data_IF_430053305580
#
_entry.id   IF_430053305580
#
_cell.length_a   1.000
_cell.length_b   1.000
_cell.length_c   1.000
_cell.angle_alpha   90.00
_cell.angle_beta   90.00
_cell.angle_gamma   90.00
#
_symmetry.space_group_name_H-M   'P 1'
#
loop_
_entity.id
_entity.type
_entity.pdbx_description
1 polymer ?
#
# COMPACT_ATOMS: atom_id res chain seq x y z
N UNK A 1 -9.05 8.81 4.99
CA UNK A 1 -8.49 9.14 3.85
C UNK A 1 -7.82 10.28 3.80
N UNK A 2 -7.74 11.61 4.47
CA UNK A 2 -6.36 12.44 4.23
C UNK A 2 -5.10 11.67 4.67
N UNK A 3 -4.67 11.34 5.78
CA UNK A 3 -3.95 10.55 6.22
C UNK A 3 -3.22 9.53 5.81
N UNK A 4 -3.65 8.55 5.12
CA UNK A 4 -3.95 7.26 4.27
C UNK A 4 -3.65 8.05 3.08
N UNK A 5 -3.65 8.90 2.15
CA UNK A 5 -3.24 9.48 0.80
C UNK A 5 -2.06 9.50 1.37
N UNK A 6 -1.35 10.89 2.19
CA UNK A 6 -0.33 11.61 2.46
C UNK A 6 0.81 10.01 3.07
N UNK A 7 0.03 9.36 4.09
CA UNK A 7 1.28 7.78 4.50
C UNK A 7 1.65 7.30 3.73
N UNK A 8 0.73 7.04 2.40
CA UNK A 8 0.88 6.07 1.20
C UNK A 8 2.33 6.70 0.45
N UNK A 9 2.39 7.98 0.81
CA UNK A 9 3.68 8.80 -0.39
C UNK A 9 5.33 8.10 0.52
N UNK A 10 5.60 7.77 2.00
CA UNK A 10 6.68 7.06 2.54
C UNK A 10 7.15 5.92 1.54
N UNK A 11 6.41 5.45 0.86
CA UNK A 11 6.71 4.08 0.41
C UNK A 11 6.68 3.71 -1.34
N UNK A 12 7.23 3.16 -2.09
CA UNK A 12 7.20 3.55 -3.26
C UNK A 12 5.87 2.37 -3.53
N UNK A 13 5.67 1.86 -2.58
CA UNK A 13 4.33 0.65 -2.54
C UNK A 13 2.67 0.80 -1.90
N UNK A 14 3.12 1.99 -1.39
CA UNK A 14 1.87 2.41 -0.97
C UNK A 14 0.98 3.09 -1.39
N UNK A 15 0.95 3.33 -2.30
CA UNK A 15 -0.23 3.72 -4.04
C UNK A 15 0.65 2.93 -5.38
N UNK A 16 -0.13 3.04 -6.28
CA UNK A 16 0.57 2.26 -7.46
C UNK A 16 0.76 3.51 -8.69
N UNK A 17 0.36 4.76 -8.10
CA UNK A 17 1.25 5.98 -8.75
C UNK A 17 2.83 6.23 -8.27
N UNK A 18 2.80 5.94 -7.05
CA UNK A 18 4.01 6.06 -6.31
C UNK A 18 5.39 4.45 -6.86
N UNK A 19 4.44 3.59 -7.35
CA UNK A 19 5.34 2.03 -7.58
C UNK A 19 5.78 2.15 -8.95
N UNK A 20 5.05 3.10 -9.94
CA UNK A 20 4.92 3.88 -11.35
C UNK A 20 6.68 4.52 -10.80
N UNK A 21 6.58 5.59 -10.44
CA UNK A 21 7.91 6.44 -10.06
C UNK A 21 9.10 5.90 -9.56
N UNK A 22 8.86 4.66 -8.46
CA UNK A 22 10.04 3.65 -7.95
C UNK A 22 10.30 2.93 -9.13
N UNK A 23 9.67 2.34 -9.89
CA UNK A 23 10.10 1.46 -11.13
C UNK A 23 10.81 2.34 -12.23
N UNK A 24 10.21 3.36 -12.23
CA UNK A 24 11.30 4.33 -13.14
C UNK A 24 12.43 4.96 -12.78
N UNK A 25 11.88 5.28 -11.73
CA UNK A 25 13.23 6.07 -11.16
C UNK A 25 14.93 5.37 -10.63
N UNK A 26 14.39 3.74 -10.83
CA UNK A 26 15.20 2.84 -10.42
C UNK A 26 16.45 3.30 -8.79
N UNK A 27 15.91 3.96 -7.95
CA UNK A 27 16.49 4.42 -6.64
C UNK A 27 15.60 3.12 -6.13
N UNK A 28 16.79 2.49 -5.00
CA UNK A 28 17.02 1.41 -3.80
C UNK A 28 15.88 1.68 -2.89
N UNK A 29 14.81 1.02 -2.46
CA UNK A 29 13.44 0.85 -1.86
C UNK A 29 13.57 1.95 -0.29
N UNK A 30 15.03 1.27 0.00
CA UNK A 30 15.46 2.54 1.38
C UNK A 30 15.67 3.94 0.99
N UNK A 31 16.53 4.23 0.09
CA UNK A 31 16.80 5.47 -0.21
C UNK A 31 15.55 5.92 -0.54
N UNK A 32 14.64 5.63 -1.57
CA UNK A 32 13.19 6.43 -1.80
C UNK A 32 12.20 6.73 -0.35
N UNK A 33 12.25 5.42 0.76
CA UNK A 33 12.07 5.56 1.73
C UNK A 33 12.58 6.57 2.76
N UNK A 34 13.63 6.75 2.47
CA UNK A 34 14.58 7.84 3.67
C UNK A 34 14.63 9.21 3.18
N UNK A 35 14.14 8.80 1.80
CA UNK A 35 13.75 11.01 1.25
C UNK A 35 12.31 10.93 1.69
N UNK A 36 11.47 9.82 1.58
CA UNK A 36 9.68 10.39 1.51
C UNK A 36 9.55 10.39 2.90
N UNK A 37 10.39 9.88 4.20
CA UNK A 37 9.50 9.17 5.10
C UNK A 37 9.03 10.61 6.07
N UNK A 38 10.65 11.83 5.63
CA UNK A 38 10.75 13.43 6.53
C UNK A 38 9.62 14.15 6.23
N UNK A 39 9.63 14.20 4.33
CA UNK A 39 8.52 14.94 3.99
C UNK A 39 6.91 13.94 4.02
N UNK A 40 6.50 13.16 4.44
CA UNK A 40 5.58 12.40 4.88
C UNK A 40 4.77 12.75 6.19
N UNK A 41 6.35 12.56 7.05
CA UNK A 41 6.02 13.42 8.05
C UNK A 41 5.53 14.63 8.69
N UNK A 42 6.05 14.99 8.01
CA UNK A 42 5.82 17.09 7.63
C UNK A 42 4.11 16.97 7.58
N UNK A 43 4.02 16.41 5.88
CA UNK A 43 2.38 16.27 5.74
C UNK A 43 1.51 16.19 6.61
N UNK A 44 1.73 14.54 7.24
CA UNK A 44 1.03 14.33 8.29
C UNK A 44 0.81 15.28 9.40
N UNK A 45 1.74 15.46 10.05
CA UNK A 45 2.21 16.32 10.85
C UNK A 45 0.60 17.88 10.71
N UNK A 46 0.55 18.41 9.60
CA UNK A 46 0.38 19.51 8.85
C UNK A 46 -0.98 19.23 8.72
N UNK A 47 -1.46 17.86 8.15
CA UNK A 47 -2.72 17.78 7.65
C UNK A 47 -3.30 17.11 9.12
N UNK A 48 -2.85 16.87 10.11
CA UNK A 48 -3.35 16.38 11.79
C UNK A 48 -4.04 17.64 12.59
N UNK A 49 -2.82 18.33 12.39
CA UNK A 49 -3.00 19.86 12.63
C UNK A 49 -4.42 20.75 12.39
N UNK A 50 -4.31 20.55 10.59
CA UNK A 50 -5.37 21.19 9.96
C UNK A 50 -6.96 21.06 10.16
N UNK A 51 -7.41 18.94 10.25
CA UNK A 51 -8.06 18.29 11.11
C UNK A 51 -8.35 18.90 12.30
N UNK A 52 -7.50 18.94 13.56
CA UNK A 52 -7.66 19.13 14.62
C UNK A 52 -8.35 20.63 15.05
N UNK A 53 -7.81 21.48 14.14
CA UNK A 53 -7.82 23.34 14.28
C UNK A 53 -9.57 23.13 13.22
N UNK A 54 -9.99 22.57 12.24
CA UNK A 54 -11.28 22.55 11.72
C UNK A 54 -12.00 22.23 12.67
N UNK A 55 -11.90 20.79 13.41
CA UNK A 55 -12.78 20.21 13.71
C UNK A 55 -12.41 20.22 15.27
N UNK A 56 -11.87 20.88 15.40
CA UNK A 56 -11.90 21.08 16.95
C UNK A 56 -12.60 21.05 18.09
N UNK A 57 -14.29 21.74 17.47
CA UNK A 57 -15.52 21.90 18.20
C UNK A 57 -16.32 20.17 18.58
N UNK A 58 -15.93 19.41 17.19
CA UNK A 58 -16.25 18.37 17.31
C UNK A 58 -15.50 17.01 17.93
N UNK A 59 -14.45 17.02 17.90
CA UNK A 59 -13.41 16.86 18.60
C UNK A 59 -13.28 16.59 20.19
N UNK A 60 -13.79 17.97 20.86
CA UNK A 60 -13.82 18.36 21.98
C UNK A 60 -15.43 17.78 22.43
N UNK A 61 -16.35 16.84 21.57
CA UNK A 61 -17.61 16.52 22.05
C UNK A 61 -16.88 14.99 22.90
N UNK A 62 -17.85 14.66 23.93
CA UNK A 62 -17.56 13.33 24.80
C UNK A 62 -17.87 12.26 23.65
N UNK A 63 -17.24 11.60 23.02
CA UNK A 63 -17.95 10.17 22.76
C UNK A 63 -18.97 9.48 23.55
N UNK A 64 -20.30 9.64 22.63
CA UNK A 64 -21.64 8.78 23.24
C UNK A 64 -21.58 7.55 22.65
N UNK A 65 -20.85 7.58 21.78
CA UNK A 65 -21.48 5.91 21.06
C UNK A 65 -20.35 4.98 21.54
N UNK A 66 -20.48 4.59 22.67
CA UNK A 66 -19.51 3.21 23.24
C UNK A 66 -19.42 2.11 21.75
N UNK A 67 -18.71 1.60 21.23
CA UNK A 67 -18.58 0.52 20.27
C UNK A 67 -18.97 -0.90 20.56
N UNK A 68 -19.89 -1.46 20.03
CA UNK A 68 -20.39 -2.56 20.88
C UNK A 68 -19.84 -4.16 21.04
N UNK A 69 -19.95 -4.53 22.13
CA UNK A 69 -18.77 -5.04 22.58
C UNK A 69 -18.63 -6.32 22.02
N UNK A 70 -19.83 -6.70 20.90
CA UNK A 70 -19.65 -7.56 20.08
C UNK A 70 -18.23 -7.08 19.14
N UNK A 71 -17.79 -6.20 19.16
CA UNK A 71 -16.85 -6.02 17.83
C UNK A 71 -15.44 -6.11 18.29
N UNK A 72 -15.06 -7.23 18.94
CA UNK A 72 -13.78 -7.49 19.39
C UNK A 72 -13.73 -8.74 18.20
N UNK A 73 -13.05 -8.52 17.38
CA UNK A 73 -12.44 -9.37 16.06
C UNK A 73 -11.59 -10.67 16.41
N UNK A 74 -12.42 -11.65 16.91
CA UNK A 74 -12.01 -12.93 17.23
C UNK A 74 -10.42 -13.06 16.78
N UNK A 75 -9.68 -12.94 17.42
CA UNK A 75 -7.70 -13.03 16.68
C UNK A 75 -7.42 -14.54 16.28
N UNK A 76 -7.20 -14.70 15.16
CA UNK A 76 -6.47 -16.38 14.70
C UNK A 76 -5.10 -15.88 15.36
N UNK A 77 -4.37 -15.84 16.40
CA UNK A 77 -3.48 -15.69 16.61
C UNK A 77 -2.54 -16.51 15.53
N UNK A 78 -2.41 -17.64 15.22
CA UNK A 78 -1.29 -18.08 14.31
C UNK A 78 -1.51 -17.60 13.19
N UNK A 79 -2.34 -17.54 12.13
CA UNK A 79 -2.60 -17.36 11.44
C UNK A 79 -2.19 -15.70 10.91
N UNK A 80 -2.57 -14.52 12.15
CA UNK A 80 -2.33 -13.64 12.40
C UNK A 80 -0.34 -13.22 12.20
N UNK A 81 0.00 -14.33 13.19
CA UNK A 81 1.48 -14.27 12.98
C UNK A 81 2.16 -15.00 11.83
N UNK A 82 1.84 -15.45 11.20
CA UNK A 82 2.06 -16.11 9.85
C UNK A 82 2.06 -14.89 9.12
N UNK A 83 0.93 -14.03 8.79
CA UNK A 83 0.70 -12.85 7.99
C UNK A 83 1.60 -11.82 7.91
N UNK A 84 2.00 -11.80 9.55
CA UNK A 84 2.96 -10.90 10.05
C UNK A 84 4.32 -11.16 9.10
N UNK A 85 4.73 -12.41 9.31
CA UNK A 85 5.94 -13.04 9.56
C UNK A 85 6.35 -12.65 7.95
N UNK A 86 5.50 -13.17 7.09
CA UNK A 86 5.18 -12.86 5.67
C UNK A 86 5.49 -11.47 5.29
N UNK A 87 5.03 -10.53 5.90
CA UNK A 87 4.74 -9.17 5.22
C UNK A 87 6.22 -8.49 6.35
N UNK A 88 7.07 -9.25 7.38
CA UNK A 88 8.12 -8.82 7.94
C UNK A 88 9.17 -8.90 6.55
N UNK A 89 9.03 -10.39 6.28
CA UNK A 89 10.11 -10.95 5.46
C UNK A 89 10.13 -10.04 3.71
N UNK A 90 9.09 -9.99 3.18
CA UNK A 90 8.64 -9.43 2.34
C UNK A 90 9.87 -7.64 2.58
N UNK A 91 9.03 -7.08 3.51
CA UNK A 91 9.79 -5.83 3.67
C UNK A 91 11.23 -5.87 4.02
N UNK A 92 11.62 -7.18 4.63
CA UNK A 92 13.14 -7.20 4.69
C UNK A 92 13.71 -7.34 3.23
N UNK A 93 13.01 -8.67 2.64
CA UNK A 93 13.54 -8.85 1.16
C UNK A 93 13.90 -7.61 0.61
N UNK A 94 12.76 -6.20 0.51
CA UNK A 94 12.81 -4.49 -0.16
C UNK A 94 14.08 -4.30 0.15
N UNK A 95 14.21 -3.78 1.46
CA UNK A 95 15.92 -3.65 1.90
C UNK A 95 17.20 -4.24 1.68
N UNK A 96 16.83 -5.62 1.26
CA UNK A 96 18.31 -6.28 0.33
C UNK A 96 18.23 -6.02 -0.95
N UNK A 97 17.14 -6.17 -1.49
CA UNK A 97 16.76 -6.03 -3.25
C UNK A 97 17.18 -5.19 -4.04
N UNK A 98 17.64 -5.32 -5.24
CA UNK A 98 17.52 -4.29 -6.05
C UNK A 98 15.74 -3.93 -6.33
N UNK A 99 15.96 -2.26 -6.82
CA UNK A 99 14.25 -2.47 -7.59
C UNK A 99 13.74 -3.13 -8.40
N UNK A 100 14.52 -3.53 -9.30
CA UNK A 100 13.80 -4.76 -10.58
C UNK A 100 12.91 -5.99 -9.79
N UNK A 101 13.26 -6.12 -8.56
CA UNK A 101 12.69 -7.56 -7.39
C UNK A 101 11.49 -7.04 -6.81
N UNK A 102 11.17 -5.88 -6.59
CA UNK A 102 10.47 -5.30 -5.62
C UNK A 102 8.83 -5.74 -6.18
N UNK A 103 8.35 -6.14 -7.62
CA UNK A 103 7.44 -6.69 -7.75
C UNK A 103 7.34 -8.01 -7.77
N UNK A 104 8.24 -8.84 -8.15
CA UNK A 104 8.65 -9.96 -7.73
C UNK A 104 8.16 -10.51 -6.20
N UNK A 105 9.06 -9.81 -5.06
CA UNK A 105 8.99 -9.80 -3.65
C UNK A 105 7.22 -10.02 -3.05
N UNK A 106 6.89 -8.89 -3.79
CA UNK A 106 5.75 -8.54 -3.23
C UNK A 106 4.89 -9.50 -4.09
N UNK A 107 5.02 -9.82 -5.06
CA UNK A 107 4.03 -10.84 -5.74
C UNK A 107 4.11 -12.42 -4.84
N UNK A 108 5.49 -12.50 -4.37
CA UNK A 108 5.84 -14.01 -3.84
C UNK A 108 5.10 -13.81 -2.40
N UNK A 109 5.20 -12.48 -1.63
CA UNK A 109 4.73 -12.62 -0.22
C UNK A 109 2.96 -12.69 -0.73
N UNK A 110 2.39 -12.22 -1.21
CA UNK A 110 1.04 -11.73 -1.57
C UNK A 110 0.41 -13.52 -2.37
N UNK A 111 1.68 -14.14 -2.77
CA UNK A 111 0.96 -15.75 -3.04
C UNK A 111 0.99 -16.46 -1.68
N UNK A 112 2.48 -15.97 -1.24
CA UNK A 112 2.40 -17.16 0.20
C UNK A 112 1.24 -16.82 1.15
N UNK A 113 1.03 -15.85 2.10
CA UNK A 113 -0.16 -15.37 2.17
C UNK A 113 -1.07 -16.02 1.24
N UNK A 114 -1.98 -15.78 0.01
CA UNK A 114 -3.06 -16.31 -0.61
C UNK A 114 -3.05 -18.23 -0.46
N UNK A 115 -1.99 -18.86 -0.53
CA UNK A 115 -2.29 -20.37 -0.32
C UNK A 115 -1.57 -20.76 1.07
N UNK A 116 -0.83 -20.13 1.67
CA UNK A 116 -0.53 -20.55 3.00
C UNK A 116 -1.79 -20.09 4.45
N UNK A 117 -2.30 -19.02 4.26
CA UNK A 117 -3.33 -18.71 5.33
C UNK A 117 -4.03 -19.47 5.22
N UNK A 118 -5.13 -19.97 4.29
CA UNK A 118 -6.11 -21.15 4.57
C UNK A 118 -5.35 -22.59 5.33
N UNK A 119 -4.50 -22.93 4.85
CA UNK A 119 -3.28 -24.29 5.51
C UNK A 119 -3.54 -23.88 6.99
N UNK A 120 -3.31 -22.44 7.61
CA UNK A 120 -2.44 -22.13 8.98
C UNK A 120 -3.87 -21.94 9.68
N UNK A 121 -5.31 -21.25 8.66
CA UNK A 121 -6.13 -21.00 9.15
C UNK A 121 -7.29 -21.39 8.59
N UNK A 122 -7.65 -22.79 9.00
CA UNK A 122 -9.15 -23.30 7.52
C UNK A 122 -10.13 -22.29 7.87
N UNK A 123 -10.44 -21.39 8.54
CA UNK A 123 -11.75 -20.32 8.33
C UNK A 123 -11.19 -19.45 7.23
N UNK A 124 -9.83 -19.05 6.94
CA UNK A 124 -9.60 -18.28 5.85
C UNK A 124 -9.63 -18.64 4.72
N UNK A 125 -10.55 -17.82 3.71
CA UNK A 125 -10.65 -18.55 2.99
C UNK A 125 -9.83 -17.72 1.61
N UNK A 126 -8.93 -18.59 0.50
CA UNK A 126 -8.30 -18.01 -0.51
C UNK A 126 -9.41 -17.19 -1.42
N UNK A 127 -10.66 -17.38 -1.64
CA UNK A 127 -11.31 -17.35 -2.36
C UNK A 127 -11.99 -15.67 -1.86
N UNK A 128 -12.07 -15.45 -1.05
CA UNK A 128 -12.25 -14.17 -0.14
C UNK A 128 -11.03 -13.46 -0.30
N UNK A 129 -9.78 -13.68 -0.12
CA UNK A 129 -8.70 -13.06 0.00
C UNK A 129 -8.87 -12.15 -2.00
N UNK A 130 -9.20 -13.40 -2.55
CA UNK A 130 -9.29 -12.94 -4.42
C UNK A 130 -10.32 -11.72 -4.27
N UNK A 131 -11.18 -11.94 -3.95
CA UNK A 131 -12.05 -10.70 -4.13
C UNK A 131 -12.46 -9.89 -2.89
N UNK A 132 -11.30 -9.35 -2.29
CA UNK A 132 -10.97 -8.07 -1.69
C UNK A 132 -10.26 -7.70 -2.32
N UNK A 133 -9.42 -8.09 -3.31
CA UNK A 133 -8.59 -7.38 -4.37
C UNK A 133 -9.62 -6.49 -5.24
N UNK A 134 -8.95 -4.87 -5.37
CA UNK A 134 -9.63 -4.20 -6.24
C UNK A 134 -9.05 -4.99 -7.73
N UNK A 135 -10.08 -5.57 -8.60
CA UNK A 135 -9.96 -5.54 -9.31
C UNK A 135 -9.83 -4.16 -10.79
N UNK A 136 -10.76 -3.33 -10.88
CA UNK A 136 -10.84 -1.92 -11.26
C UNK A 136 -9.32 -1.72 -10.93
N UNK A 137 -8.86 -1.18 -10.31
CA UNK A 137 -7.87 -0.31 -10.20
C UNK A 137 -6.72 -1.25 -10.51
N UNK A 138 -6.22 -2.59 -10.81
CA UNK A 138 -5.32 -3.34 -11.38
C UNK A 138 -5.50 -3.06 -13.20
N UNK A 139 -6.97 -3.05 -13.27
CA UNK A 139 -7.38 -3.14 -14.99
C UNK A 139 -7.01 -1.78 -15.22
N UNK A 140 -7.13 -0.56 -14.63
CA UNK A 140 -6.97 0.95 -15.12
C UNK A 140 -5.69 0.77 -15.21
N UNK A 141 -4.60 0.21 -14.39
CA UNK A 141 -2.91 0.35 -14.51
C UNK A 141 -2.88 -0.42 -16.00
N UNK A 142 -3.36 -1.31 -15.79
CA UNK A 142 -2.59 -1.97 -16.89
C UNK A 142 -2.89 -1.31 -18.20
N UNK A 143 -4.11 -0.60 -18.28
CA UNK A 143 -4.73 0.06 -19.28
C UNK A 143 -3.93 1.37 -19.67
N UNK A 144 -3.50 2.11 -18.40
CA UNK A 144 -2.69 3.44 -18.69
C UNK A 144 -1.34 2.52 -19.10
N UNK A 145 -0.65 2.06 -18.37
CA UNK A 145 0.86 0.92 -18.58
C UNK A 145 0.94 0.98 -20.64
N UNK A 146 -0.68 0.21 -21.10
CA UNK A 146 -0.46 -0.04 -22.15
C UNK A 146 -0.62 1.22 -23.21
N UNK A 147 -1.05 2.11 -22.43
CA UNK A 147 -1.69 3.65 -23.22
C UNK A 147 0.01 4.42 -23.38
N UNK A 148 0.50 4.42 -22.41
CA UNK A 148 2.04 4.75 -22.04
C UNK A 148 2.82 4.47 -23.02
N UNK A 149 3.09 2.88 -23.14
CA UNK A 149 3.83 2.59 -24.68
C UNK A 149 3.57 2.91 -25.63
N UNK A 150 2.32 2.87 -26.10
CA UNK A 150 1.58 3.11 -26.99
C UNK A 150 2.32 4.56 -27.70
N UNK A 151 1.86 5.50 -26.61
CA UNK A 151 2.89 6.74 -26.85
C UNK A 151 4.19 6.77 -26.97
N UNK A 152 4.91 5.94 -26.11
CA UNK A 152 6.11 5.95 -26.45
C UNK A 152 6.65 5.56 -27.95
N UNK A 153 5.79 4.34 -27.94
CA UNK A 153 6.67 3.96 -29.82
C UNK A 153 5.71 4.32 -30.75
N UNK A 154 4.90 5.50 -30.57
CA UNK A 154 3.72 6.36 -31.48
C UNK A 154 5.03 7.35 -32.22
N UNK A 155 5.47 7.64 -31.33
CA UNK A 155 6.68 8.62 -31.87
C UNK A 155 6.15 10.43 -31.59
N UNK A 156 4.75 10.49 -31.43
CA UNK A 156 4.47 11.42 -30.37
C UNK A 156 5.27 12.67 -30.10
N UNK A 157 5.82 11.55 -29.40
CA UNK A 157 7.01 12.45 -28.69
C UNK A 157 8.19 13.77 -29.68
N UNK A 158 8.13 12.78 -30.46
CA UNK A 158 9.11 13.89 -31.16
C UNK A 158 8.14 14.85 -32.36
N UNK A 159 7.14 15.16 -32.15
CA UNK A 159 5.91 16.33 -32.41
C UNK A 159 5.96 16.94 -31.76
N UNK A 160 6.34 17.45 -30.22
CA UNK A 160 5.88 18.38 -28.87
C UNK A 160 7.59 18.81 -28.90
N UNK A 161 8.28 19.03 -29.18
CA UNK A 161 9.71 19.26 -29.12
C UNK A 161 9.87 20.52 -29.98
#
# INVERSE_FOLDING_TARGET
GIAVNVGSVATEIGNPQNAYIGIQSRIPFVEYAAIMAPITAACLAIAIVGVALAFRRRLAAPIRTRPPETAVAKLHRPGLAFTLAVLLGSVVAFFLSAPTWLPAIALAGGSIVLFGLPVVNRKASGRALIGSVDWSILLFFIGLFVVIAGVERSGVRAGIQ
#
